data_IF_846039638064
#
_entry.id   IF_846039638064
#
_cell.length_a   1.000
_cell.length_b   1.000
_cell.length_c   1.000
_cell.angle_alpha   90.00
_cell.angle_beta   90.00
_cell.angle_gamma   90.00
#
_symmetry.space_group_name_H-M   'P 1'
#
loop_
_entity.id
_entity.type
_entity.pdbx_description
1 polymer ?
#
# COMPACT_ATOMS: atom_id res chain seq x y z
N UNK A 1 -30.19 -52.97 -44.63
CA UNK A 1 -30.67 -51.49 -45.02
C UNK A 1 -30.45 -50.29 -44.71
N UNK A 2 -29.56 -49.74 -44.43
CA UNK A 2 -28.98 -49.19 -45.29
C UNK A 2 -30.15 -47.94 -45.71
N UNK A 3 -29.85 -46.43 -45.79
CA UNK A 3 -30.11 -44.97 -46.18
C UNK A 3 -30.02 -44.18 -45.85
N UNK A 4 -29.64 -44.17 -43.80
CA UNK A 4 -29.52 -42.55 -43.54
C UNK A 4 -28.49 -41.68 -43.38
N UNK A 5 -27.33 -42.50 -44.05
CA UNK A 5 -26.18 -41.22 -43.52
C UNK A 5 -25.50 -40.88 -44.50
N UNK A 6 -25.92 -40.48 -45.79
CA UNK A 6 -25.64 -39.99 -46.95
C UNK A 6 -25.11 -38.44 -46.92
N UNK A 7 -26.16 -37.96 -46.51
CA UNK A 7 -26.69 -36.83 -46.02
C UNK A 7 -25.64 -35.50 -45.50
N UNK A 8 -24.38 -35.88 -45.00
CA UNK A 8 -23.46 -35.10 -44.25
C UNK A 8 -22.07 -34.48 -45.16
N UNK A 9 -22.21 -34.94 -46.55
CA UNK A 9 -21.14 -34.46 -47.20
C UNK A 9 -21.92 -33.80 -48.37
N UNK A 10 -22.32 -32.90 -48.32
CA UNK A 10 -22.68 -31.93 -49.46
C UNK A 10 -22.95 -30.48 -48.92
N UNK A 11 -22.25 -30.02 -48.00
CA UNK A 11 -21.84 -28.42 -47.72
C UNK A 11 -20.84 -27.80 -47.32
N UNK A 12 -19.88 -28.53 -48.10
CA UNK A 12 -17.85 -28.22 -47.97
C UNK A 12 -17.83 -28.11 -49.74
N UNK A 13 -18.28 -26.70 -49.48
CA UNK A 13 -17.14 -25.57 -50.89
C UNK A 13 -18.21 -23.91 -50.90
N UNK A 14 -17.20 -23.38 -50.32
CA UNK A 14 -17.30 -21.79 -50.91
C UNK A 14 -18.24 -21.29 -50.56
N UNK A 15 -18.11 -20.26 -49.53
CA UNK A 15 -18.45 -18.84 -49.55
C UNK A 15 -16.80 -18.25 -48.53
N UNK A 16 -15.98 -18.05 -49.15
CA UNK A 16 -15.04 -17.39 -48.83
C UNK A 16 -15.53 -15.78 -48.90
N UNK A 17 -15.39 -15.35 -47.83
CA UNK A 17 -15.89 -13.52 -47.66
C UNK A 17 -15.17 -13.25 -46.84
N UNK A 18 -14.13 -12.68 -47.54
CA UNK A 18 -12.85 -11.97 -47.05
C UNK A 18 -13.52 -10.58 -46.04
N UNK A 19 -13.76 -10.83 -44.40
CA UNK A 19 -14.06 -9.60 -44.02
C UNK A 19 -12.32 -9.21 -43.42
N UNK A 20 -11.92 -8.22 -44.28
CA UNK A 20 -11.04 -7.36 -43.38
C UNK A 20 -11.70 -6.38 -43.05
N UNK A 21 -10.50 -5.47 -41.67
CA UNK A 21 -10.75 -4.59 -41.23
C UNK A 21 -11.59 -4.63 -39.71
N UNK A 22 -11.31 -4.98 -38.81
CA UNK A 22 -10.93 -4.24 -37.61
C UNK A 22 -9.83 -4.14 -36.33
N UNK A 23 -8.83 -4.01 -36.78
CA UNK A 23 -7.88 -3.81 -35.73
C UNK A 23 -8.36 -3.93 -34.28
N UNK A 24 -8.19 -5.25 -33.75
CA UNK A 24 -8.12 -5.93 -32.31
C UNK A 24 -7.17 -4.52 -31.40
N UNK A 25 -7.47 -3.18 -32.01
CA UNK A 25 -6.46 -2.44 -31.48
C UNK A 25 -5.68 -2.90 -29.64
N UNK A 26 -4.26 -3.60 -30.33
CA UNK A 26 -3.44 -3.78 -29.55
C UNK A 26 -3.79 -2.71 -27.80
N UNK A 27 -4.90 -3.28 -27.26
CA UNK A 27 -3.97 -2.95 -25.82
C UNK A 27 -2.94 -3.36 -25.46
N UNK A 28 -2.35 -2.46 -25.73
CA UNK A 28 -0.72 -2.77 -25.25
C UNK A 28 -0.77 -2.88 -23.48
N UNK A 29 0.10 -3.53 -22.32
CA UNK A 29 0.19 -3.53 -21.47
C UNK A 29 -0.32 -2.51 -20.38
N UNK A 30 -1.10 -2.45 -19.73
CA UNK A 30 -1.15 -1.08 -19.17
C UNK A 30 -0.06 -0.67 -18.84
N UNK A 31 0.10 0.81 -19.63
CA UNK A 31 1.66 1.51 -19.41
C UNK A 31 1.43 1.27 -17.91
N UNK A 32 1.61 0.68 -16.70
CA UNK A 32 2.49 1.52 -15.08
C UNK A 32 3.59 2.39 -15.44
N UNK A 33 2.68 3.64 -15.84
CA UNK A 33 3.89 4.66 -16.06
C UNK A 33 4.28 4.66 -14.94
N UNK A 34 5.62 5.29 -14.76
CA UNK A 34 6.79 5.49 -13.85
C UNK A 34 6.30 6.60 -12.63
N UNK A 35 5.61 6.07 -11.99
CA UNK A 35 5.72 6.87 -10.57
C UNK A 35 4.37 7.04 -10.13
N UNK A 36 3.90 6.63 -10.08
CA UNK A 36 2.26 6.79 -8.88
C UNK A 36 2.60 5.98 -7.52
N UNK A 37 3.52 4.65 -7.45
CA UNK A 37 3.66 4.27 -6.36
C UNK A 37 4.33 5.05 -5.22
N UNK A 38 5.15 6.69 -5.55
CA UNK A 38 5.67 7.28 -4.82
C UNK A 38 4.81 7.42 -3.80
N UNK A 39 4.18 6.62 -2.47
CA UNK A 39 4.61 6.73 -1.25
C UNK A 39 5.68 7.92 -1.06
N UNK A 40 5.31 9.19 -1.31
CA UNK A 40 6.35 10.26 -0.77
C UNK A 40 6.38 9.76 0.63
N UNK A 41 7.76 10.48 1.40
CA UNK A 41 8.00 9.87 2.82
C UNK A 41 7.05 9.82 3.84
N UNK A 42 6.34 8.76 3.85
CA UNK A 42 4.69 8.74 4.49
C UNK A 42 4.82 9.37 6.18
N UNK A 43 3.83 10.78 6.34
CA UNK A 43 3.59 11.30 7.46
C UNK A 43 4.67 10.12 8.66
N UNK A 44 5.85 10.51 9.24
CA UNK A 44 6.81 10.58 10.55
C UNK A 44 6.44 9.18 10.48
N UNK A 45 7.21 7.98 9.65
CA UNK A 45 8.37 7.12 10.22
C UNK A 45 8.77 7.97 11.72
N UNK A 46 8.15 7.54 12.36
CA UNK A 46 8.72 7.85 14.25
C UNK A 46 9.67 6.29 14.22
N UNK A 47 11.13 6.89 13.88
CA UNK A 47 11.80 6.04 13.92
C UNK A 47 12.66 5.78 15.59
N UNK A 48 11.87 5.33 16.34
CA UNK A 48 11.91 4.91 17.86
C UNK A 48 12.83 3.52 18.33
N UNK A 49 13.62 3.15 16.85
CA UNK A 49 14.42 2.54 17.39
C UNK A 49 14.25 0.69 17.27
N UNK A 50 13.00 0.65 16.98
CA UNK A 50 12.01 -1.06 17.37
C UNK A 50 11.11 -1.21 15.93
N UNK A 51 11.56 -2.65 15.50
CA UNK A 51 10.59 -3.04 14.27
C UNK A 51 9.32 -2.94 14.73
N UNK A 52 8.75 -3.29 13.58
CA UNK A 52 7.33 -3.30 13.69
C UNK A 52 7.70 -4.93 14.64
N UNK A 53 6.12 -5.77 15.11
CA UNK A 53 6.35 -6.51 15.79
C UNK A 53 6.42 -8.18 15.04
N UNK A 54 5.97 -7.98 13.78
CA UNK A 54 6.24 -9.26 12.85
C UNK A 54 7.56 -9.37 12.81
N UNK A 55 8.31 -8.30 12.20
CA UNK A 55 10.12 -8.13 11.76
C UNK A 55 10.97 -8.39 13.38
N UNK A 56 10.03 -7.71 14.66
CA UNK A 56 10.53 -7.90 15.92
C UNK A 56 10.77 -9.49 16.27
N UNK A 57 9.77 -10.16 15.94
CA UNK A 57 9.42 -11.80 16.52
C UNK A 57 10.28 -12.54 15.48
N UNK A 58 10.43 -11.68 14.03
CA UNK A 58 11.41 -12.27 13.49
C UNK A 58 13.30 -12.69 13.85
N UNK A 59 13.44 -11.22 14.08
CA UNK A 59 14.94 -11.75 14.61
C UNK A 59 14.84 -11.90 16.11
N UNK A 60 13.96 -12.35 16.49
CA UNK A 60 14.13 -12.94 18.09
C UNK A 60 15.00 -13.85 18.31
N UNK A 61 15.27 -14.44 18.01
CA UNK A 61 16.84 -15.45 18.09
C UNK A 61 18.36 -14.57 18.21
N UNK A 62 18.22 -14.11 16.82
CA UNK A 62 19.02 -12.94 16.96
C UNK A 62 19.41 -11.74 17.89
N UNK A 63 18.39 -11.11 18.83
CA UNK A 63 18.57 -10.61 19.54
C UNK A 63 18.25 -10.93 20.99
N UNK A 64 18.09 -12.31 20.86
CA UNK A 64 18.11 -13.11 22.13
C UNK A 64 16.78 -12.69 23.27
N UNK A 65 15.72 -12.72 22.40
CA UNK A 65 14.25 -12.88 23.14
C UNK A 65 13.93 -14.41 24.01
N UNK A 66 13.45 -13.85 24.88
CA UNK A 66 13.32 -15.10 25.73
C UNK A 66 11.77 -15.34 25.66
N UNK A 67 11.28 -16.79 25.85
CA UNK A 67 9.88 -17.12 25.64
C UNK A 67 9.08 -16.52 26.10
N UNK A 68 9.23 -15.61 27.17
CA UNK A 68 8.19 -14.93 28.03
C UNK A 68 8.19 -13.38 27.26
N UNK A 69 9.28 -13.06 26.71
CA UNK A 69 9.11 -11.95 25.95
C UNK A 69 8.22 -11.92 24.33
N UNK A 70 8.65 -13.25 23.94
CA UNK A 70 7.93 -13.51 22.84
C UNK A 70 6.88 -13.90 22.90
N UNK A 71 5.90 -14.44 23.87
CA UNK A 71 4.47 -14.78 24.43
C UNK A 71 4.01 -13.41 24.13
N UNK A 72 4.57 -12.41 25.32
CA UNK A 72 4.17 -10.95 25.77
C UNK A 72 3.74 -10.58 24.77
N UNK A 73 4.62 -10.25 23.53
CA UNK A 73 4.91 -9.44 22.12
C UNK A 73 4.24 -9.77 21.29
N UNK A 74 3.50 -11.19 21.20
CA UNK A 74 2.86 -11.79 20.47
C UNK A 74 0.79 -11.76 20.78
N UNK A 75 1.10 -11.59 22.11
CA UNK A 75 -0.19 -11.72 22.40
C UNK A 75 -0.63 -9.54 22.46
N UNK A 76 -0.02 -8.91 22.68
CA UNK A 76 0.24 -7.75 22.83
C UNK A 76 -0.33 -7.08 20.98
N UNK A 77 0.68 -7.81 19.61
CA UNK A 77 -0.05 -7.54 18.64
C UNK A 77 -1.62 -7.88 18.40
N UNK A 78 -2.04 -9.22 18.60
CA UNK A 78 -2.90 -9.75 18.94
C UNK A 78 -3.97 -8.88 18.87
N UNK A 79 -4.05 -8.11 20.08
CA UNK A 79 -5.40 -7.48 20.62
C UNK A 79 -4.88 -6.08 20.43
N UNK A 80 -3.48 -5.82 19.69
CA UNK A 80 -3.94 -3.99 18.90
C UNK A 80 -4.07 -4.75 17.73
N UNK A 81 -4.15 -5.85 16.70
CA UNK A 81 -4.78 -6.21 15.88
C UNK A 81 -6.14 -6.30 15.95
N UNK A 82 -6.67 -6.69 16.77
CA UNK A 82 -8.49 -6.66 16.95
C UNK A 82 -8.27 -5.11 16.69
N UNK A 83 -8.26 -4.36 17.98
CA UNK A 83 -8.76 -2.92 18.47
C UNK A 83 -8.38 -2.38 16.53
N UNK A 84 -7.76 -2.43 16.36
CA UNK A 84 -7.08 -1.98 14.79
C UNK A 84 -8.15 -2.20 13.72
N UNK A 85 -8.86 -3.24 13.51
CA UNK A 85 -9.31 -3.58 12.84
C UNK A 85 -10.95 -2.85 13.08
N UNK A 86 -11.37 -2.83 14.13
CA UNK A 86 -12.57 -1.89 14.79
C UNK A 86 -12.63 -0.12 14.26
N UNK A 87 -11.69 0.64 14.30
CA UNK A 87 -11.41 1.73 14.14
C UNK A 87 -10.61 2.08 13.08
N UNK A 88 -10.26 0.89 12.21
CA UNK A 88 -10.22 0.72 10.48
C UNK A 88 -11.12 0.52 9.62
N UNK A 89 -12.66 -0.10 10.44
CA UNK A 89 -13.75 -0.32 9.76
C UNK A 89 -14.82 0.92 10.23
N UNK A 90 -14.18 1.95 10.89
CA UNK A 90 -15.29 2.92 11.78
C UNK A 90 -14.59 4.19 10.60
N UNK A 91 -13.51 3.93 10.16
CA UNK A 91 -12.70 4.87 9.34
C UNK A 91 -12.88 5.02 7.75
N UNK A 92 -13.28 3.26 7.66
CA UNK A 92 -14.06 3.55 6.10
C UNK A 92 -15.41 3.43 5.86
N UNK A 93 -16.02 3.69 7.14
CA UNK A 93 -17.65 3.82 7.26
C UNK A 93 -17.83 5.37 7.01
N UNK A 94 -17.06 6.11 7.74
CA UNK A 94 -16.83 8.01 7.85
C UNK A 94 -16.21 8.16 6.15
N UNK A 95 -15.93 7.43 5.69
CA UNK A 95 -15.17 7.90 4.38
C UNK A 95 -16.69 7.26 3.56
N UNK A 96 -17.46 6.67 3.60
CA UNK A 96 -18.42 6.01 2.71
C UNK A 96 -19.48 7.14 2.92
N UNK A 97 -19.83 7.56 4.16
CA UNK A 97 -20.63 8.89 4.32
C UNK A 97 -20.20 9.67 3.79
N UNK A 98 -19.04 10.19 4.09
CA UNK A 98 -18.49 11.64 3.72
C UNK A 98 -18.80 11.23 2.00
N UNK A 99 -18.63 10.22 1.20
CA UNK A 99 -18.61 10.90 -0.51
C UNK A 99 -20.51 10.23 -0.46
N UNK A 100 -21.00 10.10 0.59
CA UNK A 100 -22.88 9.72 0.23
C UNK A 100 -22.97 11.68 0.49
N UNK A 101 -22.44 11.70 1.42
CA UNK A 101 -22.72 13.29 1.65
C UNK A 101 -22.58 14.13 0.63
N UNK A 102 -21.46 14.54 -0.01
CA UNK A 102 -20.69 14.91 -1.41
C UNK A 102 -21.36 14.69 -2.53
N UNK A 103 -22.49 13.47 -2.85
CA UNK A 103 -23.12 13.37 -3.74
C UNK A 103 -24.66 13.72 -3.89
N UNK A 104 -24.99 14.08 -2.73
CA UNK A 104 -26.29 13.95 -2.40
C UNK A 104 -26.49 15.87 -2.14
N UNK A 105 -25.91 16.79 -2.36
CA UNK A 105 -25.83 18.28 -1.96
C UNK A 105 -26.34 18.35 -0.70
N UNK A 106 -25.88 17.67 0.18
CA UNK A 106 -25.90 17.87 1.91
C UNK A 106 -25.11 19.46 1.93
N UNK A 107 -25.01 20.01 3.14
CA UNK A 107 -25.00 21.39 3.71
C UNK A 107 -23.70 20.93 3.97
N UNK A 108 -22.27 22.16 3.46
CA UNK A 108 -21.14 22.77 3.74
C UNK A 108 -21.19 21.90 5.41
N UNK A 109 -21.77 22.26 6.35
CA UNK A 109 -22.00 22.19 7.66
C UNK A 109 -21.56 20.40 7.73
N UNK A 110 -22.40 19.89 7.47
CA UNK A 110 -22.53 18.33 7.27
C UNK A 110 -20.81 17.65 6.51
N UNK A 111 -20.46 17.79 5.74
CA UNK A 111 -19.60 17.63 5.20
C UNK A 111 -18.25 17.75 5.91
N UNK A 112 -18.21 19.04 6.45
CA UNK A 112 -17.02 19.67 7.15
C UNK A 112 -16.97 18.75 8.53
N UNK A 113 -18.20 18.63 9.25
CA UNK A 113 -18.86 18.06 10.31
C UNK A 113 -17.85 15.94 9.95
N UNK A 114 -18.31 15.63 9.12
CA UNK A 114 -17.63 14.36 8.55
C UNK A 114 -16.25 14.19 8.50
N UNK A 115 -15.80 15.28 7.92
CA UNK A 115 -14.54 15.24 7.67
C UNK A 115 -13.53 15.54 8.88
N UNK A 116 -13.91 16.31 9.88
CA UNK A 116 -14.01 16.68 11.34
C UNK A 116 -13.46 15.48 12.09
N UNK A 117 -14.87 14.25 11.97
CA UNK A 117 -15.01 12.85 12.23
C UNK A 117 -13.58 12.17 11.85
N UNK A 118 -13.40 11.50 9.88
CA UNK A 118 -12.45 11.26 9.84
C UNK A 118 -11.25 11.65 10.28
N UNK A 119 -10.62 13.40 10.39
CA UNK A 119 -9.79 13.24 11.14
C UNK A 119 -9.27 13.07 12.18
N UNK A 120 -10.23 12.88 13.02
CA UNK A 120 -10.09 12.06 14.62
C UNK A 120 -10.02 10.95 14.59
N UNK A 121 -10.94 10.26 13.78
CA UNK A 121 -10.46 8.60 13.83
C UNK A 121 -8.67 8.40 13.00
N UNK A 122 -8.75 9.18 12.52
CA UNK A 122 -7.15 9.21 12.02
C UNK A 122 -6.15 9.47 12.60
N UNK A 123 -6.06 10.56 13.99
CA UNK A 123 -5.48 10.74 15.23
C UNK A 123 -5.35 9.49 16.09
N UNK A 124 -6.36 8.87 16.35
CA UNK A 124 -6.43 7.75 17.57
C UNK A 124 -5.65 6.72 16.64
N UNK A 125 -5.64 6.50 15.36
CA UNK A 125 -5.38 5.68 14.64
C UNK A 125 -3.70 5.43 15.09
N UNK A 126 -2.98 6.95 14.97
CA UNK A 126 -1.96 7.33 14.94
C UNK A 126 -1.18 6.76 16.50
N UNK A 127 -2.31 7.56 17.28
CA UNK A 127 -2.21 7.46 19.02
C UNK A 127 -2.19 5.96 19.51
N UNK A 128 -2.81 5.34 18.62
CA UNK A 128 -2.73 3.71 18.92
C UNK A 128 -1.71 2.63 18.48
N UNK A 129 -1.37 3.82 17.39
CA UNK A 129 -0.13 2.68 16.58
C UNK A 129 1.33 3.08 17.74
N UNK A 130 1.49 4.50 18.32
CA UNK A 130 2.71 4.88 19.18
C UNK A 130 2.52 3.95 19.97
N UNK A 131 1.37 4.24 21.13
CA UNK A 131 1.36 3.65 22.34
C UNK A 131 1.28 2.12 21.84
N UNK A 132 1.15 0.97 21.40
CA UNK A 132 1.76 -0.16 20.80
C UNK A 132 2.72 -0.21 20.73
N UNK A 133 3.82 0.39 20.20
CA UNK A 133 5.10 0.44 19.76
C UNK A 133 5.80 0.27 21.19
N UNK A 134 5.52 1.98 21.72
CA UNK A 134 6.60 2.42 22.80
C UNK A 134 5.64 0.97 24.08
N UNK A 135 4.67 0.28 23.93
CA UNK A 135 4.37 -1.12 24.68
C UNK A 135 4.85 -2.02 24.81
N UNK A 136 5.57 -2.43 23.17
CA UNK A 136 6.79 -3.39 23.08
C UNK A 136 7.85 -3.66 23.11
N UNK A 137 8.16 -1.94 22.85
CA UNK A 137 9.59 -1.07 23.11
C UNK A 137 9.79 -1.52 24.63
N UNK A 138 8.65 -1.60 25.66
CA UNK A 138 9.08 -1.44 27.14
C UNK A 138 9.37 -3.30 27.29
N UNK A 139 8.83 -3.89 26.52
CA UNK A 139 9.30 -5.41 27.02
C UNK A 139 10.92 -5.72 27.04
N UNK A 140 11.50 -5.08 25.69
CA UNK A 140 12.60 -5.46 25.68
C UNK A 140 13.99 -4.43 26.64
N UNK A 141 14.85 -5.39 27.06
CA UNK A 141 15.97 -4.88 27.46
C UNK A 141 16.76 -3.60 26.74
N UNK A 142 17.33 -2.78 27.45
CA UNK A 142 18.28 -1.65 26.61
C UNK A 142 19.40 -2.43 25.50
N UNK A 143 20.07 -3.70 25.81
CA UNK A 143 20.83 -4.56 25.21
C UNK A 143 19.97 -5.11 24.33
N UNK A 144 18.67 -5.60 24.16
CA UNK A 144 17.81 -5.78 23.27
C UNK A 144 17.96 -4.56 22.48
N UNK A 145 17.62 -3.63 22.90
CA UNK A 145 17.31 -2.28 21.70
C UNK A 145 18.66 -1.59 21.39
N UNK A 146 19.58 -2.04 21.74
CA UNK A 146 20.99 -1.21 21.13
C UNK A 146 21.29 -2.66 20.17
N UNK A 147 21.26 -3.55 19.90
CA UNK A 147 21.25 -4.79 19.24
C UNK A 147 20.72 -4.78 18.07
N UNK A 148 18.94 -4.28 18.15
CA UNK A 148 18.33 -3.84 17.48
C UNK A 148 18.89 -2.63 16.45
N UNK A 149 19.45 -1.48 16.46
CA UNK A 149 19.67 -0.25 16.37
C UNK A 149 21.39 -0.32 15.50
N UNK A 150 22.21 -1.68 16.01
CA UNK A 150 23.30 -2.35 15.19
C UNK A 150 22.75 -2.89 14.05
N UNK A 151 21.90 -4.17 14.25
CA UNK A 151 21.29 -4.93 12.91
C UNK A 151 20.68 -3.91 11.63
N UNK A 152 20.31 -2.54 12.34
CA UNK A 152 19.41 -1.52 11.19
C UNK A 152 20.67 -0.96 11.14
N UNK A 153 21.79 -0.37 11.36
CA UNK A 153 23.03 0.39 10.41
C UNK A 153 23.59 -0.49 9.76
N UNK A 154 23.77 -1.61 9.98
CA UNK A 154 24.11 -3.11 8.80
C UNK A 154 23.34 -3.16 7.98
N UNK A 155 21.92 -3.40 8.15
CA UNK A 155 20.92 -3.21 6.79
C UNK A 155 21.04 -2.25 5.77
N UNK A 156 21.43 -1.00 6.71
CA UNK A 156 21.22 0.73 6.11
C UNK A 156 22.67 0.47 5.38
N UNK A 157 23.72 0.03 5.62
CA UNK A 157 25.46 0.41 5.36
C UNK A 157 25.26 -0.56 3.89
N UNK A 158 23.99 -2.06 4.01
CA UNK A 158 24.62 -2.91 2.84
C UNK A 158 23.76 -2.60 1.83
N UNK A 159 22.49 -1.99 2.17
CA UNK A 159 21.80 -1.30 0.93
C UNK A 159 21.86 -0.12 0.36
N UNK A 160 22.88 0.90 1.12
CA UNK A 160 23.61 1.98 0.48
C UNK A 160 25.09 1.61 -0.37
N UNK A 161 25.68 0.33 -0.10
CA UNK A 161 26.51 -0.02 -1.13
C UNK A 161 25.49 -0.27 -2.53
N UNK A 162 24.37 -1.40 -2.59
CA UNK A 162 23.99 -1.37 -3.70
C UNK A 162 22.91 -0.23 -4.68
N UNK A 163 22.90 0.72 -3.58
CA UNK A 163 22.49 2.17 -4.55
C UNK A 163 23.40 2.92 -5.52
N UNK A 164 24.81 2.38 -5.45
CA UNK A 164 25.75 3.04 -6.56
C UNK A 164 25.78 2.58 -7.63
N UNK A 165 25.83 1.08 -7.68
CA UNK A 165 25.82 0.71 -8.97
C UNK A 165 24.95 0.68 -10.27
N UNK A 166 23.54 1.08 -10.14
CA UNK A 166 22.70 1.14 -10.99
C UNK A 166 21.77 2.21 -11.41
N UNK A 167 22.42 3.24 -11.88
CA UNK A 167 21.87 4.44 -12.46
C UNK A 167 22.83 4.90 -13.55
N UNK A 168 22.68 4.15 -14.40
CA UNK A 168 22.94 4.70 -16.01
C UNK A 168 23.00 6.05 -16.31
N UNK A 169 24.17 6.97 -16.28
CA UNK A 169 24.83 8.11 -16.99
C UNK A 169 24.06 8.79 -18.23
N UNK A 170 22.57 8.79 -17.79
CA UNK A 170 21.60 9.31 -19.18
C UNK A 170 21.56 10.64 -19.29
N UNK A 171 22.66 11.13 -20.07
CA UNK A 171 22.37 12.11 -20.64
C UNK A 171 21.15 12.98 -21.04
N UNK A 172 20.93 14.00 -20.20
CA UNK A 172 19.28 14.38 -20.74
C UNK A 172 19.71 16.19 -20.19
N UNK A 173 19.62 16.83 -21.20
CA UNK A 173 19.04 17.93 -21.27
C UNK A 173 17.77 18.45 -20.85
N UNK A 174 17.51 18.85 -19.28
CA UNK A 174 16.40 19.08 -19.36
C UNK A 174 16.07 20.67 -18.12
N UNK A 175 15.88 21.54 -19.44
CA UNK A 175 15.61 22.94 -18.80
C UNK A 175 14.46 22.94 -17.79
N UNK A 176 14.65 23.63 -15.94
CA UNK A 176 13.04 24.08 -16.01
C UNK A 176 13.34 24.36 -14.11
N UNK A 177 14.08 24.50 -13.45
CA UNK A 177 13.81 25.06 -12.03
C UNK A 177 12.72 26.53 -12.14
N UNK A 178 11.69 25.88 -11.77
CA UNK A 178 10.23 26.94 -11.82
C UNK A 178 9.63 26.50 -10.48
N UNK A 179 9.39 27.18 -9.09
CA UNK A 179 8.70 26.73 -8.24
C UNK A 179 7.15 26.19 -8.60
N UNK A 180 6.81 24.68 -8.67
CA UNK A 180 5.68 24.42 -8.87
C UNK A 180 4.62 25.10 -8.21
N UNK A 181 4.05 25.76 -8.00
CA UNK A 181 2.73 26.25 -7.99
C UNK A 181 1.53 24.63 -7.87
N UNK A 182 1.18 24.65 -6.99
CA UNK A 182 0.35 23.16 -6.40
C UNK A 182 -0.60 22.92 -7.03
N UNK A 183 -1.02 22.57 -8.11
CA UNK A 183 -2.71 22.72 -8.91
C UNK A 183 -2.87 20.54 -8.21
N UNK A 184 -3.86 20.66 -7.14
CA UNK A 184 -4.21 20.08 -6.74
C UNK A 184 -5.82 19.77 -7.19
N UNK A 185 -5.92 20.20 -8.11
CA UNK A 185 -7.32 20.15 -8.83
C UNK A 185 -8.03 19.13 -9.82
N UNK A 186 -7.16 18.70 -10.12
CA UNK A 186 -7.60 17.22 -11.19
C UNK A 186 -7.35 15.74 -10.46
N UNK A 187 -7.71 15.59 -9.03
CA UNK A 187 -7.85 14.29 -8.42
C UNK A 187 -9.87 13.94 -8.48
N UNK A 188 -10.36 14.71 -9.49
CA UNK A 188 -11.92 14.14 -8.70
C UNK A 188 -12.43 14.18 -10.06
N UNK A 189 -11.77 14.04 -11.62
CA UNK A 189 -12.39 13.68 -12.65
C UNK A 189 -11.79 12.30 -13.02
N UNK A 190 -12.94 11.22 -12.38
CA UNK A 190 -13.38 10.15 -13.08
C UNK A 190 -14.02 9.05 -12.22
#
# INVERSE_FOLDING_TARGET
MMKKTVVFIAVALMLTTAFAFADPGRRGPRGDGPGCARGGPGWGQMDDGVPGPAMLLNLADEIGLDEGQKTKISNMTEEFGISRIDLRAELDKARLELRHLKTNDASDAEVLSMMDKIGNLRTEMQKMRYTHRQAVKNVLTDQQIDKLNELRKEHRAQRGQFGHQGYGKGSGHGQGSGPGLNNNADCWRR
#
